data_IF_662002748619
#
_entry.id   IF_662002748619
#
_cell.length_a   1.000
_cell.length_b   1.000
_cell.length_c   1.000
_cell.angle_alpha   90.00
_cell.angle_beta   90.00
_cell.angle_gamma   90.00
#
_symmetry.space_group_name_H-M   'P 1'
#
loop_
_entity.id
_entity.type
_entity.pdbx_description
1 polymer ?
#
# COMPACT_ATOMS: atom_id res chain seq x y z
N UNK A 1 15.38 27.34 10.75
CA UNK A 1 15.60 25.96 9.67
C UNK A 1 14.57 25.28 10.61
N UNK A 2 13.54 25.49 11.65
CA UNK A 2 13.49 24.62 12.51
C UNK A 2 11.61 23.66 11.84
N UNK A 3 10.71 24.14 10.59
CA UNK A 3 9.43 24.02 10.12
C UNK A 3 9.14 22.22 10.11
N UNK A 4 10.46 21.89 9.46
CA UNK A 4 10.22 20.63 9.12
C UNK A 4 10.17 19.57 9.46
N UNK A 5 11.21 19.25 10.65
CA UNK A 5 10.98 18.45 11.06
C UNK A 5 10.16 18.42 12.46
N UNK A 6 9.58 19.41 12.78
CA UNK A 6 8.12 19.01 13.62
C UNK A 6 6.88 19.01 12.49
N UNK A 7 6.72 18.74 11.81
CA UNK A 7 6.22 18.20 10.24
C UNK A 7 6.20 17.07 10.27
N UNK A 8 7.38 16.58 10.01
CA UNK A 8 7.44 14.52 10.27
C UNK A 8 7.42 14.36 11.91
N UNK A 9 7.70 14.93 12.44
CA UNK A 9 7.22 14.14 14.13
C UNK A 9 5.40 14.13 14.03
N UNK A 10 5.46 15.50 13.86
CA UNK A 10 3.60 15.29 14.13
C UNK A 10 2.34 14.65 13.63
N UNK A 11 2.93 14.24 11.98
CA UNK A 11 2.55 13.55 11.31
C UNK A 11 3.04 11.89 11.24
N UNK A 12 3.78 11.71 11.58
CA UNK A 12 4.25 10.48 11.82
C UNK A 12 3.39 10.23 13.03
N UNK A 13 3.54 10.84 14.37
CA UNK A 13 2.23 10.63 15.46
C UNK A 13 1.03 10.38 15.45
N UNK A 14 0.32 11.26 14.46
CA UNK A 14 -1.03 11.44 14.07
C UNK A 14 -1.02 9.54 13.64
N UNK A 15 -0.36 9.40 12.79
CA UNK A 15 -0.27 8.54 11.45
C UNK A 15 -0.81 6.84 12.27
N UNK A 16 0.20 7.45 13.53
CA UNK A 16 0.33 6.03 14.12
C UNK A 16 -1.08 6.28 15.11
N UNK A 17 -1.04 6.77 15.49
CA UNK A 17 -2.46 7.10 16.65
C UNK A 17 -3.88 6.27 15.59
N UNK A 18 -3.84 6.55 14.34
CA UNK A 18 -4.90 6.62 13.17
C UNK A 18 -4.56 4.96 13.00
N UNK A 19 -3.64 4.57 13.38
CA UNK A 19 -3.30 3.09 12.10
C UNK A 19 -3.72 2.15 13.30
N UNK A 20 -3.37 2.57 14.52
CA UNK A 20 -3.21 1.60 16.22
C UNK A 20 -4.90 1.37 16.63
N UNK A 21 -5.82 2.52 15.87
CA UNK A 21 -7.10 1.99 15.47
C UNK A 21 -7.81 1.18 14.45
N UNK A 22 -6.93 0.76 13.41
CA UNK A 22 -7.36 0.15 12.08
C UNK A 22 -6.76 -1.49 12.43
N UNK A 23 -5.31 -1.45 13.32
CA UNK A 23 -4.94 -2.87 13.18
C UNK A 23 -4.75 -2.85 14.39
N UNK A 24 -4.45 -4.62 14.90
CA UNK A 24 -4.05 -5.30 15.71
C UNK A 24 -3.18 -5.01 16.59
N UNK A 25 -2.01 -5.24 15.29
CA UNK A 25 -0.63 -5.22 15.78
C UNK A 25 -0.22 -3.79 15.65
N UNK A 26 1.03 -3.58 15.98
CA UNK A 26 1.19 -2.02 16.09
C UNK A 26 3.20 -2.45 16.18
N UNK A 27 3.93 -1.85 15.03
CA UNK A 27 5.37 -1.94 15.17
C UNK A 27 5.41 -1.23 16.24
N UNK A 28 7.27 -1.97 17.09
CA UNK A 28 7.36 -1.23 18.26
C UNK A 28 8.04 -0.13 18.54
N UNK A 29 8.61 0.61 17.13
CA UNK A 29 9.04 1.84 16.68
C UNK A 29 9.11 2.04 15.39
N UNK A 30 8.99 3.69 15.33
CA UNK A 30 9.13 4.05 13.68
C UNK A 30 10.45 5.03 13.89
N UNK A 31 11.41 4.91 13.03
CA UNK A 31 12.52 5.50 12.06
C UNK A 31 12.01 6.23 10.76
N UNK A 32 11.88 7.48 10.82
CA UNK A 32 11.98 8.35 9.57
C UNK A 32 13.26 8.84 9.53
N UNK A 33 13.67 8.45 8.42
CA UNK A 33 14.87 8.80 7.26
C UNK A 33 14.73 9.83 6.43
N UNK A 34 15.01 11.13 6.64
CA UNK A 34 14.41 12.49 5.78
C UNK A 34 15.70 12.90 4.83
N UNK A 35 16.14 12.36 3.59
CA UNK A 35 17.19 12.77 3.03
C UNK A 35 16.71 14.33 2.25
N UNK A 36 17.68 15.48 2.12
CA UNK A 36 17.50 16.13 1.38
C UNK A 36 17.93 16.66 0.07
N UNK A 37 18.35 15.29 -0.16
CA UNK A 37 19.07 15.33 -1.91
C UNK A 37 18.75 14.01 -2.24
N UNK A 38 18.26 13.72 -3.20
CA UNK A 38 17.92 12.61 -3.88
C UNK A 38 19.14 11.26 -4.04
N UNK A 39 20.79 11.89 -4.22
CA UNK A 39 21.33 11.31 -4.31
C UNK A 39 22.13 10.45 -2.73
N UNK A 40 21.54 11.08 -2.01
CA UNK A 40 21.81 10.12 -0.37
C UNK A 40 20.79 9.66 -0.38
N UNK A 41 19.51 10.20 -1.04
CA UNK A 41 18.29 8.83 -0.84
C UNK A 41 18.64 7.40 -1.45
N UNK A 42 19.67 7.90 -2.53
CA UNK A 42 19.47 6.55 -3.27
C UNK A 42 20.47 5.99 -2.89
N UNK A 43 21.66 6.05 -1.78
CA UNK A 43 22.60 6.07 -1.47
C UNK A 43 22.15 4.92 -0.04
N UNK A 44 21.73 5.85 0.73
CA UNK A 44 20.14 4.98 1.45
C UNK A 44 19.34 3.99 1.86
N UNK A 45 18.97 4.14 0.32
CA UNK A 45 18.02 2.62 -0.33
C UNK A 45 18.87 1.92 -0.81
N UNK A 46 20.26 1.92 -1.08
CA UNK A 46 20.85 0.61 -1.88
C UNK A 46 20.43 0.47 -3.18
N UNK A 47 19.96 2.05 -3.80
CA UNK A 47 19.35 1.70 -5.55
C UNK A 47 20.16 2.37 -6.38
N UNK A 48 20.97 2.37 -7.29
CA UNK A 48 21.14 2.89 -8.35
C UNK A 48 20.74 4.27 -9.35
N UNK A 49 19.33 3.67 -9.41
CA UNK A 49 18.06 3.91 -9.97
C UNK A 49 16.86 3.47 -9.57
N UNK A 50 15.83 4.73 -9.38
CA UNK A 50 14.80 4.42 -9.57
C UNK A 50 13.84 5.65 -10.16
N UNK A 51 12.04 5.18 -10.35
CA UNK A 51 11.64 6.29 -11.01
C UNK A 51 11.57 7.42 -10.39
N UNK A 52 11.34 8.46 -11.15
CA UNK A 52 11.28 10.13 -10.26
C UNK A 52 10.80 10.65 -9.03
N UNK A 53 9.15 9.67 -9.59
CA UNK A 53 8.15 9.89 -8.10
C UNK A 53 8.45 9.24 -7.21
N UNK A 54 9.35 8.19 -6.85
CA UNK A 54 9.73 7.50 -6.05
C UNK A 54 9.96 8.03 -4.79
N UNK A 55 9.40 9.02 -3.87
CA UNK A 55 9.64 10.02 -3.00
C UNK A 55 10.11 9.43 -1.34
N UNK A 56 9.39 7.87 -1.54
CA UNK A 56 9.39 7.63 0.03
C UNK A 56 9.49 5.77 0.00
N UNK A 57 10.13 5.06 0.74
CA UNK A 57 10.23 3.76 0.66
C UNK A 57 10.58 3.18 2.14
N UNK A 58 9.90 2.10 2.50
CA UNK A 58 10.07 0.49 3.22
C UNK A 58 10.83 -0.45 2.85
N UNK A 59 12.01 -0.52 3.22
CA UNK A 59 12.76 -1.48 2.91
C UNK A 59 12.17 -2.92 3.25
N UNK A 60 11.87 -4.14 1.87
CA UNK A 60 11.24 -5.55 2.36
C UNK A 60 11.18 -5.58 3.70
N UNK A 61 10.12 -6.28 4.30
CA UNK A 61 9.74 -7.21 5.70
C UNK A 61 10.12 -5.89 6.72
N UNK A 62 10.97 -4.77 6.51
CA UNK A 62 10.94 -3.19 7.93
C UNK A 62 9.70 -3.40 8.45
N UNK A 63 9.56 -3.35 10.12
CA UNK A 63 8.61 -2.87 10.86
C UNK A 63 8.75 -1.73 11.62
N UNK A 64 10.04 -0.62 11.33
CA UNK A 64 10.40 0.00 11.94
C UNK A 64 11.18 1.30 11.14
N UNK A 65 11.70 1.17 9.85
CA UNK A 65 12.10 1.73 8.87
C UNK A 65 11.71 2.33 8.09
N UNK A 66 11.80 3.76 7.64
CA UNK A 66 10.44 4.31 6.64
C UNK A 66 12.17 5.41 6.08
N UNK A 67 12.54 5.99 4.93
CA UNK A 67 13.23 6.78 4.16
C UNK A 67 12.15 7.36 3.13
N UNK A 68 12.56 8.83 3.29
CA UNK A 68 11.81 9.53 2.67
C UNK A 68 12.39 10.90 2.19
N UNK A 69 12.53 10.75 0.39
CA UNK A 69 13.21 12.14 0.29
C UNK A 69 11.82 13.72 0.42
N UNK A 70 13.06 14.36 1.28
CA UNK A 70 11.83 15.81 1.28
C UNK A 70 12.53 16.66 0.46
N UNK A 71 11.82 16.93 -0.96
CA UNK A 71 12.99 18.31 -1.61
C UNK A 71 12.07 19.21 -1.60
N UNK A 72 12.93 20.32 -0.98
CA UNK A 72 12.48 21.63 -1.10
C UNK A 72 11.37 22.38 -2.26
N UNK A 73 11.12 21.73 -3.40
CA UNK A 73 10.96 21.99 -4.34
C UNK A 73 9.36 21.79 -4.28
N UNK A 74 8.23 22.86 -4.87
CA UNK A 74 6.84 22.11 -5.10
C UNK A 74 6.30 21.15 -5.16
N UNK A 75 7.22 19.69 -5.16
CA UNK A 75 6.76 18.90 -6.04
C UNK A 75 5.79 18.22 -5.54
N UNK A 76 5.75 17.90 -3.76
CA UNK A 76 4.52 17.64 -3.00
C UNK A 76 4.28 18.52 -1.79
N UNK A 77 3.13 18.96 -1.73
CA UNK A 77 2.32 20.17 -0.85
C UNK A 77 2.40 18.88 0.41
N UNK A 78 2.55 19.80 1.90
CA UNK A 78 2.33 19.29 2.72
C UNK A 78 1.26 17.99 3.08
N UNK A 79 0.24 18.54 2.63
CA UNK A 79 -1.15 17.32 2.40
C UNK A 79 -0.57 15.98 1.42
N UNK A 80 -0.12 15.72 0.62
CA UNK A 80 0.39 15.16 -0.04
C UNK A 80 1.60 14.21 0.71
N UNK A 81 2.46 14.87 1.15
CA UNK A 81 3.64 14.63 1.84
C UNK A 81 2.94 13.56 3.44
N UNK A 82 1.82 14.05 3.85
CA UNK A 82 1.17 13.83 4.47
C UNK A 82 0.51 11.94 4.34
N UNK A 83 0.02 12.43 3.15
CA UNK A 83 -0.21 10.64 2.85
C UNK A 83 0.73 9.74 2.38
N UNK A 84 1.73 10.71 1.63
CA UNK A 84 2.88 9.73 1.24
C UNK A 84 3.26 8.70 2.94
N UNK A 85 3.52 9.65 3.71
CA UNK A 85 4.08 8.98 5.12
C UNK A 85 2.72 7.97 5.64
N UNK A 86 1.79 8.42 5.98
CA UNK A 86 0.57 7.58 6.02
C UNK A 86 0.34 6.39 5.64
N UNK A 87 1.05 6.23 4.34
CA UNK A 87 1.19 5.29 3.33
C UNK A 87 2.41 4.16 3.41
N UNK A 88 3.19 5.00 3.64
CA UNK A 88 4.84 4.38 4.44
C UNK A 88 4.50 3.58 5.75
N UNK A 89 4.16 4.03 6.46
CA UNK A 89 3.26 3.78 7.80
C UNK A 89 2.70 2.56 7.76
N UNK A 90 1.64 2.53 7.15
CA UNK A 90 0.65 1.44 6.66
C UNK A 90 1.54 -0.04 6.13
N UNK A 91 2.71 0.52 5.98
CA UNK A 91 3.37 -1.04 5.19
C UNK A 91 4.07 -1.34 6.37
N UNK A 92 4.81 -0.40 7.52
CA UNK A 92 5.41 -1.35 8.65
C UNK A 92 4.20 -2.09 9.51
N UNK A 93 3.12 -1.36 9.60
CA UNK A 93 2.22 -2.36 10.25
C UNK A 93 1.60 -3.49 9.49
N UNK A 94 1.64 -3.36 8.08
CA UNK A 94 1.31 -4.89 6.94
C UNK A 94 2.26 -5.96 7.51
N UNK A 95 3.45 -5.44 7.23
CA UNK A 95 4.46 -6.38 7.39
C UNK A 95 4.81 -6.55 9.03
N UNK A 96 4.48 -5.95 9.93
CA UNK A 96 3.80 -6.25 11.53
C UNK A 96 2.76 -7.32 11.30
N UNK A 97 1.77 -7.21 10.66
CA UNK A 97 0.79 -8.03 10.63
C UNK A 97 0.92 -9.63 10.00
N UNK A 98 1.79 -9.66 8.77
CA UNK A 98 1.99 -10.77 8.17
C UNK A 98 3.23 -10.17 7.24
N UNK A 99 4.37 -10.79 7.13
CA UNK A 99 5.95 -10.38 6.43
C UNK A 99 5.59 -10.96 5.28
N UNK A 100 4.67 -11.62 4.86
CA UNK A 100 4.62 -12.75 3.93
C UNK A 100 3.24 -12.07 2.88
N UNK A 101 2.47 -11.30 3.00
CA UNK A 101 1.82 -10.20 2.03
C UNK A 101 2.37 -10.29 0.69
N UNK A 102 1.58 -10.41 -0.31
CA UNK A 102 2.28 -10.40 -1.92
C UNK A 102 1.93 -8.72 -1.77
N UNK A 103 3.04 -7.99 -2.55
CA UNK A 103 3.12 -6.74 -2.73
C UNK A 103 2.02 -6.12 -3.54
N UNK A 104 0.87 -6.78 -4.00
CA UNK A 104 -0.27 -6.08 -4.48
C UNK A 104 -1.07 -6.20 -3.44
N UNK A 105 -1.01 -6.34 -2.57
CA UNK A 105 -2.10 -6.57 -1.06
C UNK A 105 -1.38 -5.38 -0.08
N UNK A 106 -0.22 -5.36 0.13
CA UNK A 106 0.68 -4.24 0.68
C UNK A 106 0.34 -2.78 0.45
N UNK A 107 0.34 -2.82 -1.22
CA UNK A 107 0.17 -1.97 -2.07
C UNK A 107 -1.42 -1.36 -1.68
N UNK A 108 -1.92 -2.15 -2.24
CA UNK A 108 -3.58 -2.02 -1.94
C UNK A 108 -3.95 -1.20 -0.49
N UNK A 109 -3.28 -1.94 0.34
CA UNK A 109 -3.78 -1.55 2.27
C UNK A 109 -3.27 0.01 1.87
N UNK A 110 -2.06 -0.14 1.86
CA UNK A 110 -1.66 0.96 1.68
C UNK A 110 -1.88 2.22 0.79
N UNK A 111 -2.45 2.05 -0.11
CA UNK A 111 -3.01 3.12 -1.17
C UNK A 111 -4.61 3.33 -0.58
N UNK A 112 -5.29 2.40 0.06
CA UNK A 112 -6.56 2.13 0.46
C UNK A 112 -6.69 3.31 2.21
N UNK A 113 -6.06 3.16 2.93
CA UNK A 113 -5.54 3.78 3.99
C UNK A 113 -5.32 5.23 3.79
N UNK A 114 -4.30 5.22 3.05
CA UNK A 114 -3.97 6.91 2.90
C UNK A 114 -4.62 7.71 2.04
N UNK A 115 -5.96 6.84 1.38
CA UNK A 115 -7.03 7.54 0.55
C UNK A 115 -6.36 8.00 -0.76
N UNK A 116 -5.34 6.91 -1.28
CA UNK A 116 -4.87 7.38 -2.44
C UNK A 116 -5.29 6.75 -3.80
N UNK A 117 -7.10 6.32 -3.91
CA UNK A 117 -7.62 5.93 -4.76
C UNK A 117 -7.76 7.00 -5.77
N UNK A 118 -7.06 7.76 -6.69
CA UNK A 118 -7.41 8.64 -7.76
C UNK A 118 -8.55 8.69 -8.59
N UNK A 119 -8.41 7.07 -9.41
CA UNK A 119 -9.53 6.81 -10.57
C UNK A 119 -10.61 6.18 -9.50
N UNK A 120 -11.80 6.01 -9.84
CA UNK A 120 -13.22 5.37 -9.45
C UNK A 120 -13.35 4.53 -10.07
N UNK A 121 -12.69 4.23 -11.43
CA UNK A 121 -12.90 3.12 -12.14
C UNK A 121 -11.55 2.52 -12.89
N UNK A 122 -11.31 1.38 -13.24
CA UNK A 122 -10.21 0.79 -14.36
C UNK A 122 -10.83 0.75 -15.82
N UNK A 123 -9.59 1.26 -16.64
CA UNK A 123 -9.56 0.90 -18.54
C UNK A 123 -9.84 -0.64 -18.13
N UNK A 124 -10.92 -1.53 -19.60
CA UNK A 124 -10.64 -2.62 -19.41
C UNK A 124 -9.38 -3.16 -19.94
N UNK A 125 -8.85 -2.32 -20.88
CA UNK A 125 -7.15 -2.35 -20.96
C UNK A 125 -6.19 -2.46 -20.15
N UNK A 126 -6.21 -1.62 -18.51
CA UNK A 126 -5.68 -1.83 -18.03
C UNK A 126 -5.73 -3.10 -16.93
N UNK A 127 -7.02 -3.54 -16.56
CA UNK A 127 -7.55 -4.70 -16.39
C UNK A 127 -7.08 -6.03 -16.72
N UNK A 128 -6.82 -6.08 -18.18
CA UNK A 128 -6.32 -7.07 -19.41
C UNK A 128 -4.70 -7.15 -18.83
N UNK A 129 -3.97 -6.05 -18.79
CA UNK A 129 -3.02 -6.10 -18.20
C UNK A 129 -2.57 -6.57 -16.80
N UNK A 130 -2.86 -6.60 -16.35
CA UNK A 130 -3.18 -6.98 -14.23
C UNK A 130 -3.56 -8.18 -14.38
N UNK A 131 -4.79 -8.65 -14.89
CA UNK A 131 -5.13 -9.91 -15.08
C UNK A 131 -4.73 -11.33 -15.67
N UNK A 132 -4.11 -12.06 -15.62
CA UNK A 132 -3.82 -13.48 -16.08
C UNK A 132 -4.37 -14.78 -15.57
N UNK A 133 -5.40 -15.33 -16.81
CA UNK A 133 -5.91 -16.24 -16.20
C UNK A 133 -7.35 -16.25 -15.27
N UNK A 134 -7.96 -15.16 -15.74
CA UNK A 134 -8.49 -14.64 -14.89
C UNK A 134 -8.26 -13.95 -13.34
N UNK A 135 -7.26 -14.11 -13.10
CA UNK A 135 -6.62 -13.82 -11.95
C UNK A 135 -5.83 -12.56 -12.02
N UNK A 136 -6.54 -11.44 -11.33
CA UNK A 136 -5.83 -10.17 -11.30
C UNK A 136 -3.99 -10.38 -10.47
N UNK A 137 -3.04 -9.61 -10.82
CA UNK A 137 -1.91 -9.91 -10.65
C UNK A 137 -0.91 -11.56 -10.20
N UNK A 138 -1.94 -12.01 -10.96
CA UNK A 138 -1.23 -13.96 -11.22
C UNK A 138 0.21 -13.28 -12.29
N UNK A 139 1.20 -13.97 -11.69
CA UNK A 139 2.32 -14.07 -12.13
C UNK A 139 2.60 -12.31 -13.16
N UNK A 140 2.24 -11.20 -12.80
CA UNK A 140 2.54 -10.01 -13.41
C UNK A 140 3.46 -9.37 -12.19
N UNK A 141 4.59 -8.81 -13.19
CA UNK A 141 5.60 -8.24 -11.87
C UNK A 141 5.54 -6.45 -11.54
N UNK A 142 5.59 -6.18 -10.29
CA UNK A 142 5.03 -5.17 -9.91
C UNK A 142 5.48 -3.87 -10.70
N UNK A 143 6.54 -4.03 -11.40
CA UNK A 143 7.07 -2.81 -13.10
C UNK A 143 5.71 -2.88 -13.82
N UNK A 144 5.22 -4.06 -14.45
CA UNK A 144 4.32 -4.09 -15.16
C UNK A 144 2.98 -3.57 -14.76
N UNK A 145 2.61 -3.72 -13.15
CA UNK A 145 1.76 -3.30 -12.36
C UNK A 145 1.64 -1.67 -12.19
N UNK A 146 2.71 -1.51 -12.32
CA UNK A 146 2.91 0.36 -11.78
C UNK A 146 2.51 0.90 -13.31
N UNK A 147 2.88 0.39 -14.86
CA UNK A 147 3.11 0.79 -15.79
C UNK A 147 1.72 0.91 -16.06
N UNK A 148 0.61 0.06 -15.54
CA UNK A 148 -1.25 -0.60 -15.97
C UNK A 148 -2.00 -0.29 -14.36
N UNK A 149 -1.71 0.96 -14.24
CA UNK A 149 -2.55 1.43 -12.79
C UNK A 149 -2.66 0.56 -11.77
N UNK A 150 -1.71 0.19 -11.58
CA UNK A 150 -1.57 -1.33 -10.60
C UNK A 150 -1.93 -0.86 -9.13
N UNK A 151 -1.51 0.36 -8.69
CA UNK A 151 -1.66 1.03 -7.73
C UNK A 151 -3.07 1.42 -6.97
N UNK A 152 -3.97 1.75 -8.57
CA UNK A 152 -5.28 2.19 -8.45
C UNK A 152 -6.01 0.71 -7.94
N UNK A 153 -5.71 -0.17 -9.19
CA UNK A 153 -6.29 -1.46 -8.91
C UNK A 153 -6.30 -2.10 -7.74
N UNK A 154 -5.26 -1.82 -6.87
CA UNK A 154 -5.19 -2.67 -5.68
C UNK A 154 -5.61 -2.02 -4.53
N UNK A 155 -5.34 -0.80 -5.11
CA UNK A 155 -6.69 0.38 -3.83
C UNK A 155 -8.02 -0.23 -3.73
N UNK A 156 -8.50 0.07 -5.47
CA UNK A 156 -9.99 -0.43 -5.74
C UNK A 156 -10.49 -2.45 -5.17
N UNK A 157 -9.45 -3.08 -5.34
CA UNK A 157 -9.57 -4.52 -4.59
C UNK A 157 -9.56 -4.10 -3.21
N UNK A 158 -9.24 -3.92 -2.53
CA UNK A 158 -8.89 -3.67 -0.79
C UNK A 158 -10.15 -3.05 -0.69
N UNK A 159 -10.61 -1.89 -1.39
CA UNK A 159 -11.76 -0.91 -0.74
C UNK A 159 -13.08 -1.99 -1.13
N UNK A 160 -13.22 -2.62 -2.37
CA UNK A 160 -14.18 -3.80 -2.60
C UNK A 160 -14.33 -4.65 -1.29
N UNK A 161 -13.10 -5.59 -1.20
CA UNK A 161 -12.84 -6.43 -0.14
C UNK A 161 -13.58 -6.11 1.59
N UNK A 162 -12.76 -4.47 2.14
CA UNK A 162 -13.47 -3.81 3.31
C UNK A 162 -15.08 -3.38 3.02
N UNK A 163 -15.12 -3.14 1.79
CA UNK A 163 -16.79 -2.78 2.07
C UNK A 163 -17.77 -3.85 1.83
N UNK A 164 -17.35 -4.95 1.45
CA UNK A 164 -18.07 -6.23 1.40
C UNK A 164 -18.23 -7.19 2.71
N UNK A 165 -16.23 -7.11 3.20
CA UNK A 165 -16.90 -7.46 4.56
C UNK A 165 -16.65 -6.95 5.74
N UNK A 166 -16.37 -5.91 5.52
CA UNK A 166 -15.76 -4.82 6.71
C UNK A 166 -14.03 -4.91 7.11
N UNK A 167 -13.73 -3.87 7.47
CA UNK A 167 -12.32 -3.47 7.67
C UNK A 167 -11.92 -4.78 8.95
N UNK A 168 -12.28 -5.09 10.10
CA UNK A 168 -11.87 -5.70 11.01
C UNK A 168 -11.96 -7.33 10.26
N UNK A 169 -12.82 -7.93 9.47
CA UNK A 169 -12.61 -9.64 9.38
C UNK A 169 -11.64 -8.71 7.78
N UNK A 170 -11.86 -8.20 7.22
CA UNK A 170 -10.55 -8.46 6.06
C UNK A 170 -9.28 -8.38 6.77
N UNK A 171 -8.76 -7.84 7.47
CA UNK A 171 -7.48 -7.29 8.38
C UNK A 171 -7.06 -9.07 9.00
N UNK A 172 -8.29 -9.52 9.55
CA UNK A 172 -7.94 -10.81 10.20
C UNK A 172 -8.08 -12.29 9.38
N UNK A 173 -8.45 -11.99 8.00
CA UNK A 173 -8.41 -12.33 6.86
C UNK A 173 -6.96 -12.26 6.45
N UNK A 174 -6.05 -11.35 6.14
CA UNK A 174 -4.90 -11.45 5.88
C UNK A 174 -3.90 -11.36 7.04
N UNK A 175 -4.05 -11.60 7.86
CA UNK A 175 -2.94 -12.00 9.25
C UNK A 175 -2.04 -13.47 8.85
N UNK A 176 -0.74 -13.10 9.52
CA UNK A 176 -0.05 -14.34 9.19
C UNK A 176 -0.63 -15.48 10.58
N UNK A 177 -1.37 -15.45 11.49
CA UNK A 177 -2.26 -16.40 12.27
C UNK A 177 -3.41 -17.09 11.20
N UNK A 178 -3.92 -16.55 10.28
CA UNK A 178 -5.19 -17.16 9.60
C UNK A 178 -4.43 -18.04 8.53
N UNK A 179 -3.17 -16.99 7.63
CA UNK A 179 -2.53 -17.45 6.46
C UNK A 179 -1.36 -17.11 6.19
N UNK A 180 -0.45 -17.97 5.99
CA UNK A 180 1.18 -17.39 5.79
C UNK A 180 1.04 -17.81 4.21
N UNK A 181 0.40 -17.60 3.31
CA UNK A 181 0.49 -17.50 1.87
C UNK A 181 -1.07 -16.69 1.81
N UNK A 182 -0.92 -15.75 1.23
CA UNK A 182 -2.03 -15.38 0.68
C UNK A 182 -2.14 -15.33 -0.47
N UNK A 183 -3.15 -15.34 -1.60
CA UNK A 183 -3.93 -15.07 -2.79
C UNK A 183 -4.58 -14.46 -3.05
N UNK A 184 -4.84 -13.36 -3.78
CA UNK A 184 -6.44 -12.93 -4.57
C UNK A 184 -7.46 -14.03 -4.29
N UNK A 185 -7.30 -15.02 -4.23
CA UNK A 185 -8.43 -16.06 -4.51
C UNK A 185 -8.49 -16.37 -2.92
N UNK A 186 -7.66 -16.27 -2.07
CA UNK A 186 -7.78 -16.80 -0.82
C UNK A 186 -8.79 -15.69 0.38
N UNK A 187 -9.10 -14.74 0.08
CA UNK A 187 -9.83 -13.29 0.89
C UNK A 187 -11.39 -14.04 0.48
N UNK A 188 -11.90 -14.30 -0.49
CA UNK A 188 -13.23 -14.43 -0.43
C UNK A 188 -13.81 -16.33 -0.55
N UNK A 189 -12.88 -16.84 -0.36
CA UNK A 189 -12.76 -17.94 0.29
C UNK A 189 -12.81 -18.38 1.82
N UNK A 190 -11.97 -17.35 2.68
CA UNK A 190 -12.09 -17.08 4.07
C UNK A 190 -12.99 -16.44 4.47
N UNK A 191 -14.50 -15.97 3.47
CA UNK A 191 -15.62 -15.52 3.64
C UNK A 191 -16.81 -16.96 3.37
N UNK A 192 -16.11 -18.09 2.86
CA UNK A 192 -16.98 -18.72 2.16
C UNK A 192 -17.78 -18.30 0.51
N UNK A 193 -17.20 -17.11 -0.13
CA UNK A 193 -17.62 -16.89 -1.09
C UNK A 193 -16.65 -17.26 -2.44
N UNK A 194 -16.95 -17.61 -3.51
CA UNK A 194 -16.54 -18.13 -4.67
C UNK A 194 -15.53 -17.15 -4.92
N UNK A 195 -14.63 -17.04 -5.68
CA UNK A 195 -13.62 -16.08 -6.46
C UNK A 195 -14.20 -15.88 -7.39
N UNK A 196 -14.69 -16.48 -8.02
CA UNK A 196 -15.55 -16.24 -9.45
C UNK A 196 -16.21 -15.16 -9.59
N UNK A 197 -17.16 -15.09 -8.49
CA UNK A 197 -18.59 -14.39 -8.03
C UNK A 197 -17.65 -13.01 -7.30
N UNK A 198 -16.97 -13.08 -6.40
CA UNK A 198 -15.96 -12.06 -5.90
C UNK A 198 -15.74 -11.05 -7.04
N UNK A 199 -14.98 -11.64 -8.29
CA UNK A 199 -14.60 -11.32 -9.28
C UNK A 199 -15.21 -10.35 -9.96
N UNK A 200 -16.21 -11.17 -10.72
CA UNK A 200 -17.79 -11.12 -11.61
C UNK A 200 -18.51 -9.36 -10.84
N UNK A 201 -18.21 -9.59 -9.79
CA UNK A 201 -19.06 -8.40 -9.05
C UNK A 201 -18.03 -7.55 -8.93
N UNK A 202 -16.54 -7.21 -8.43
CA UNK A 202 -15.59 -6.35 -8.64
C UNK A 202 -15.84 -5.79 -10.13
N UNK A 203 -15.65 -6.47 -10.77
CA UNK A 203 -15.33 -5.81 -12.70
C UNK A 203 -17.12 -5.07 -12.65
N UNK A 204 -18.00 -5.72 -12.20
CA UNK A 204 -19.26 -4.82 -13.17
C UNK A 204 -19.21 -3.59 -11.85
N UNK A 205 -18.32 -3.60 -10.74
CA UNK A 205 -18.49 -2.34 -10.08
C UNK A 205 -17.24 -1.02 -10.69
N UNK A 206 -16.40 -2.15 -11.19
CA UNK A 206 -14.84 -0.94 -11.17
C UNK A 206 -14.33 -0.63 -12.60
N UNK A 207 -14.49 -1.72 -13.60
CA UNK A 207 -14.48 -2.08 -14.68
C UNK A 207 -15.26 -1.37 -15.97
N UNK A 208 -14.15 -0.58 -16.38
CA UNK A 208 -15.31 0.19 -17.51
C UNK A 208 -14.37 -0.03 -19.09
#
# INVERSE_FOLDING_TARGET
MIPQKNFYIRNTHSNIQKLTRLFSVSPFFVVVHVFRNRASFLKAIHKKKVPDWLVAYVPPKSTSHIYVLSTNEKLTGRKVMSQILLHEITHLYTNTLNPNLPDWLKEGVSVYVAAQIFKPSISTTDWEKITREGVPFKRVSWRVAAEHNGYNITGLLVMFSVRRYGWKKFIAAISYRHSMHISIKSIPLYFDEKFEQFITDFKKQFVK
#
